data_IF_464587084326
#
_entry.id   IF_464587084326
#
_cell.length_a   1.000
_cell.length_b   1.000
_cell.length_c   1.000
_cell.angle_alpha   90.00
_cell.angle_beta   90.00
_cell.angle_gamma   90.00
#
_symmetry.space_group_name_H-M   'P 1'
#
loop_
_entity.id
_entity.type
_entity.pdbx_description
1 polymer ?
#
# COMPACT_ATOMS: atom_id res chain seq x y z
N UNK A 1 -13.10 -2.31 -25.70
CA UNK A 1 -13.24 -0.79 -25.26
C UNK A 1 -12.26 -0.84 -23.78
N UNK A 2 -11.41 0.21 -23.70
CA UNK A 2 -11.19 0.45 -22.40
C UNK A 2 -12.30 0.81 -21.90
N UNK A 3 -11.84 0.57 -20.32
CA UNK A 3 -12.71 0.77 -19.32
C UNK A 3 -12.45 2.52 -19.03
N UNK A 4 -13.41 3.54 -18.98
CA UNK A 4 -13.08 4.99 -18.57
C UNK A 4 -12.35 4.51 -16.84
N UNK A 5 -11.14 5.71 -17.49
CA UNK A 5 -10.21 5.69 -15.67
C UNK A 5 -11.63 5.58 -14.60
N UNK A 6 -11.47 4.70 -13.39
CA UNK A 6 -12.11 4.73 -12.33
C UNK A 6 -11.60 6.50 -11.45
N UNK A 7 -12.16 6.89 -11.24
CA UNK A 7 -11.62 8.04 -9.67
C UNK A 7 -10.82 7.45 -9.01
N UNK A 8 -9.43 8.40 -8.46
CA UNK A 8 -8.87 7.49 -7.41
C UNK A 8 -10.50 7.40 -6.13
N UNK A 9 -10.04 6.27 -5.40
CA UNK A 9 -10.23 6.49 -3.89
C UNK A 9 -9.63 7.08 -3.39
N UNK A 10 -9.18 7.65 -3.00
CA UNK A 10 -8.58 8.84 -2.22
C UNK A 10 -9.57 9.27 -0.67
N UNK A 11 -9.38 8.13 -0.13
CA UNK A 11 -9.98 8.30 1.41
C UNK A 11 -9.29 8.47 2.46
N UNK A 12 -9.41 8.54 3.87
CA UNK A 12 -9.06 8.46 4.89
C UNK A 12 -8.48 6.98 5.12
N UNK A 13 -8.69 6.07 3.77
CA UNK A 13 -8.19 4.96 3.97
C UNK A 13 -6.84 4.76 3.26
N UNK A 14 -6.73 5.61 2.19
CA UNK A 14 -4.99 5.72 1.84
C UNK A 14 -4.19 6.41 3.04
N UNK A 15 -5.02 6.95 4.39
CA UNK A 15 -4.25 6.88 5.15
C UNK A 15 -4.47 5.69 5.70
N UNK A 16 -4.83 4.77 6.27
CA UNK A 16 -4.73 3.53 6.75
C UNK A 16 -3.74 2.51 5.69
N UNK A 17 -3.14 3.17 4.89
CA UNK A 17 -2.17 2.09 4.09
C UNK A 17 -1.01 3.25 4.02
N UNK A 18 -0.87 4.08 4.57
CA UNK A 18 0.06 5.35 5.40
C UNK A 18 1.48 4.37 5.81
N UNK A 19 2.54 4.66 5.47
CA UNK A 19 4.15 4.16 6.12
C UNK A 19 3.64 4.03 7.62
N UNK A 20 5.18 3.36 8.10
CA UNK A 20 4.83 2.98 9.61
C UNK A 20 5.46 4.48 10.49
N UNK A 21 3.86 4.40 11.28
CA UNK A 21 3.82 5.34 11.79
C UNK A 21 5.16 5.71 13.21
N UNK A 22 5.61 4.88 13.29
CA UNK A 22 6.75 4.85 13.94
C UNK A 22 7.91 5.77 13.74
N UNK A 23 8.15 5.77 12.60
CA UNK A 23 8.79 7.37 11.65
C UNK A 23 8.42 8.46 12.41
N UNK A 24 7.49 8.15 13.23
CA UNK A 24 6.59 10.10 13.52
C UNK A 24 6.23 10.72 15.04
N UNK A 25 7.33 9.92 15.58
CA UNK A 25 7.09 10.16 16.89
C UNK A 25 6.66 11.59 17.70
N UNK A 26 7.65 12.27 16.85
CA UNK A 26 7.36 13.62 17.03
C UNK A 26 6.65 14.76 15.83
N UNK A 27 6.33 13.99 15.13
CA UNK A 27 5.88 14.98 13.94
C UNK A 27 4.33 15.51 13.96
N UNK A 28 3.82 16.42 14.03
CA UNK A 28 2.08 16.15 13.72
C UNK A 28 1.63 16.17 11.93
N UNK A 29 1.05 14.57 11.50
CA UNK A 29 0.71 14.80 10.21
C UNK A 29 -0.60 15.76 9.81
N UNK A 30 -0.39 16.62 9.03
CA UNK A 30 -1.43 17.33 8.44
C UNK A 30 -2.16 16.70 7.02
N UNK A 31 -2.69 15.50 7.03
CA UNK A 31 -3.42 14.94 5.70
C UNK A 31 -4.05 16.05 5.57
N UNK A 32 -4.41 16.25 3.58
CA UNK A 32 -5.54 16.94 3.20
C UNK A 32 -6.81 16.61 3.44
N UNK A 33 -8.06 16.85 3.40
CA UNK A 33 -9.22 16.35 3.97
C UNK A 33 -10.06 16.42 1.96
N UNK A 34 -10.68 15.47 1.54
CA UNK A 34 -11.51 15.45 0.81
C UNK A 34 -11.78 16.24 -0.29
N UNK A 35 -12.57 17.54 0.65
CA UNK A 35 -12.66 19.24 -0.09
C UNK A 35 -11.36 19.65 -0.54
N UNK A 36 -10.39 19.88 0.57
CA UNK A 36 -9.15 20.08 -0.11
C UNK A 36 -8.29 19.11 -1.41
N UNK A 37 -8.64 18.22 -1.26
CA UNK A 37 -7.87 17.43 -2.44
C UNK A 37 -9.04 17.85 -3.47
N UNK A 38 -10.05 17.77 -3.35
CA UNK A 38 -10.86 18.10 -4.52
C UNK A 38 -10.63 20.03 -5.38
N UNK A 39 -10.23 20.45 -4.21
CA UNK A 39 -10.09 21.95 -4.55
C UNK A 39 -8.74 22.23 -5.46
N UNK A 40 -7.80 21.44 -4.91
CA UNK A 40 -6.52 21.42 -5.78
C UNK A 40 -6.81 20.39 -6.91
N UNK A 41 -7.66 19.83 -7.67
CA UNK A 41 -8.37 19.04 -8.65
C UNK A 41 -7.71 17.79 -8.98
N UNK A 42 -7.82 17.15 -7.78
CA UNK A 42 -7.24 15.71 -7.77
C UNK A 42 -8.88 14.91 -7.80
N UNK A 43 -9.06 13.76 -8.68
CA UNK A 43 -10.55 13.14 -9.25
C UNK A 43 -10.76 11.91 -8.23
N UNK A 44 -11.04 12.37 -6.80
CA UNK A 44 -11.57 11.81 -5.83
C UNK A 44 -12.73 11.24 -5.53
N UNK A 45 -13.03 10.07 -5.13
CA UNK A 45 -14.29 9.97 -5.13
C UNK A 45 -15.06 10.37 -3.60
N UNK A 46 -16.08 10.91 -3.21
CA UNK A 46 -16.12 12.02 -2.41
C UNK A 46 -16.85 11.13 -1.47
N UNK A 47 -17.60 10.18 -1.52
CA UNK A 47 -18.54 9.34 -0.82
C UNK A 47 -17.65 7.97 -0.23
N UNK A 48 -16.17 7.72 -0.50
CA UNK A 48 -15.64 6.56 0.06
C UNK A 48 -15.06 6.43 1.68
N UNK A 49 -16.34 5.74 1.61
CA UNK A 49 -16.57 5.59 3.50
C UNK A 49 -15.92 4.82 4.28
N UNK A 50 -14.46 5.60 4.86
CA UNK A 50 -13.59 4.64 5.51
C UNK A 50 -14.34 3.70 6.87
N UNK A 51 -13.95 2.27 6.58
CA UNK A 51 -14.61 1.92 7.70
C UNK A 51 -13.10 1.95 8.96
N UNK A 52 -13.67 2.49 10.02
CA UNK A 52 -13.57 2.17 11.27
C UNK A 52 -12.16 2.70 11.39
N UNK A 53 -10.74 2.11 10.68
CA UNK A 53 -9.13 2.29 11.18
C UNK A 53 -8.87 3.75 10.95
N UNK A 54 -9.51 4.42 10.83
CA UNK A 54 -8.59 6.08 10.50
C UNK A 54 -8.85 6.84 11.73
N UNK A 55 -10.04 6.56 13.48
CA UNK A 55 -10.08 7.34 14.07
C UNK A 55 -9.05 6.85 15.38
N UNK A 56 -8.73 5.29 14.73
CA UNK A 56 -7.52 4.89 15.74
C UNK A 56 -6.28 5.21 15.46
N UNK A 57 -5.78 5.22 14.27
CA UNK A 57 -4.76 6.00 13.33
C UNK A 57 -4.13 7.44 14.07
N UNK A 58 -4.92 8.44 14.32
CA UNK A 58 -4.77 9.81 14.89
C UNK A 58 -4.47 9.82 16.13
N UNK A 59 -5.70 9.27 16.87
CA UNK A 59 -5.40 8.64 18.40
C UNK A 59 -4.11 8.11 18.68
N UNK A 60 -3.41 7.05 18.05
CA UNK A 60 -2.55 6.25 18.29
C UNK A 60 -0.93 6.29 17.51
N UNK A 61 -0.74 7.11 16.85
CA UNK A 61 0.24 7.11 16.15
C UNK A 61 1.93 7.51 16.69
N UNK A 62 1.23 7.53 17.99
CA UNK A 62 3.10 7.55 18.66
C UNK A 62 4.09 6.60 19.00
N UNK A 63 3.25 5.32 18.93
CA UNK A 63 3.48 4.08 19.57
C UNK A 63 3.20 2.63 18.70
N UNK A 64 3.12 2.76 17.10
CA UNK A 64 2.60 1.44 16.50
C UNK A 64 4.20 0.88 16.64
N UNK A 65 4.35 0.12 16.83
CA UNK A 65 5.18 -1.17 16.37
C UNK A 65 5.23 -2.01 15.19
N UNK A 66 6.25 -2.01 14.97
CA UNK A 66 6.37 -3.33 13.24
C UNK A 66 5.02 -4.07 12.85
N UNK A 67 4.97 -4.83 14.17
CA UNK A 67 4.06 -5.37 13.65
C UNK A 67 2.62 -5.43 13.28
N UNK A 68 2.37 -4.25 14.31
CA UNK A 68 0.87 -3.55 14.30
C UNK A 68 0.55 -2.63 12.78
N UNK A 69 1.74 -2.09 12.51
CA UNK A 69 1.61 -1.50 11.20
C UNK A 69 1.61 -2.72 9.80
N UNK A 70 2.28 -3.80 9.75
CA UNK A 70 1.85 -4.95 8.76
C UNK A 70 0.70 -5.60 9.22
N UNK A 71 0.18 -5.72 10.68
CA UNK A 71 -0.76 -5.95 10.79
C UNK A 71 -2.09 -5.13 10.27
N UNK A 72 -2.29 -3.67 10.68
CA UNK A 72 -2.90 -2.72 10.04
C UNK A 72 -2.87 -2.37 8.70
N UNK A 73 -1.64 -2.49 7.67
CA UNK A 73 -1.94 -3.05 6.30
C UNK A 73 -2.87 -4.36 6.23
N UNK A 74 -2.51 -5.52 6.44
CA UNK A 74 -3.15 -6.56 6.16
C UNK A 74 -4.39 -6.39 6.37
N UNK A 75 -4.62 -5.90 7.56
CA UNK A 75 -6.40 -5.66 7.88
C UNK A 75 -7.09 -4.61 6.22
N UNK A 76 -6.55 -3.83 6.34
CA UNK A 76 -7.06 -2.47 5.48
C UNK A 76 -7.10 -4.00 3.81
N UNK A 77 -5.57 -4.50 3.50
CA UNK A 77 -5.77 -4.86 2.38
C UNK A 77 -7.38 -5.49 2.22
N UNK A 78 -7.17 -6.90 3.13
CA UNK A 78 -8.39 -7.74 3.20
C UNK A 78 -10.06 -7.60 2.96
N UNK A 79 -9.93 -6.21 3.64
CA UNK A 79 -10.84 -5.33 3.51
C UNK A 79 -11.24 -5.05 2.29
N UNK A 80 -10.50 -4.50 1.31
CA UNK A 80 -10.39 -3.57 0.18
C UNK A 80 -10.97 -5.14 -0.58
N UNK A 81 -10.13 -6.14 -0.79
CA UNK A 81 -10.33 -7.61 -1.49
C UNK A 81 -11.61 -7.88 -1.19
N UNK A 82 -11.75 -7.89 -0.19
CA UNK A 82 -13.77 -8.10 0.40
C UNK A 82 -14.78 -7.49 -0.56
N UNK A 83 -14.42 -6.10 -0.62
CA UNK A 83 -15.31 -5.60 -1.22
C UNK A 83 -15.53 -5.55 -2.57
N UNK A 84 -14.56 -6.22 -3.46
CA UNK A 84 -14.20 -6.56 -4.56
C UNK A 84 -14.45 -8.29 -4.55
N UNK A 85 -14.83 -9.03 -3.80
CA UNK A 85 -14.77 -10.62 -4.00
C UNK A 85 -15.83 -10.83 -5.37
N UNK A 86 -16.92 -10.40 -5.80
CA UNK A 86 -17.46 -10.83 -6.73
C UNK A 86 -17.34 -9.91 -7.74
N UNK A 87 -16.31 -8.90 -8.22
CA UNK A 87 -16.24 -8.25 -9.30
C UNK A 87 -14.96 -8.66 -9.93
N UNK A 88 -14.85 -9.11 -11.23
CA UNK A 88 -13.68 -8.94 -11.61
C UNK A 88 -13.35 -7.69 -12.06
N UNK A 89 -12.10 -7.24 -11.25
CA UNK A 89 -11.60 -6.14 -11.80
C UNK A 89 -9.77 -5.89 -10.96
N UNK A 90 -9.07 -5.39 -11.78
CA UNK A 90 -8.06 -5.03 -11.37
C UNK A 90 -7.45 -3.70 -10.07
N UNK A 91 -7.20 -4.05 -9.24
CA UNK A 91 -6.75 -3.14 -8.48
C UNK A 91 -5.59 -2.38 -8.14
N UNK A 92 -5.36 -0.73 -8.22
CA UNK A 92 -4.24 -0.53 -7.97
C UNK A 92 -3.91 0.22 -6.90
N UNK A 93 -2.86 0.00 -6.12
CA UNK A 93 -2.51 0.39 -4.73
C UNK A 93 -1.62 1.75 -5.06
N UNK A 94 -1.56 2.73 -4.86
CA UNK A 94 -0.37 3.67 -4.56
C UNK A 94 -0.13 3.95 -3.61
N UNK A 95 0.82 3.59 -2.70
CA UNK A 95 1.57 3.68 -1.65
C UNK A 95 3.22 4.22 -0.87
N UNK A 96 3.75 3.68 -0.23
CA UNK A 96 5.38 4.19 0.10
C UNK A 96 5.70 2.83 0.41
N UNK A 97 7.12 2.89 0.17
CA UNK A 97 8.06 1.83 -0.13
C UNK A 97 7.87 0.57 0.79
N UNK A 98 7.72 0.97 2.12
CA UNK A 98 7.49 -0.08 3.17
C UNK A 98 5.70 -0.68 3.24
N UNK A 99 5.10 0.02 2.64
CA UNK A 99 3.94 -0.75 2.56
C UNK A 99 3.52 -1.84 1.36
N UNK A 100 4.47 -1.54 0.22
CA UNK A 100 4.83 -2.52 -0.97
C UNK A 100 4.79 -3.53 -0.23
N UNK A 101 6.00 -3.47 0.39
CA UNK A 101 6.53 -5.17 1.02
C UNK A 101 5.27 -5.77 1.94
N UNK A 102 4.49 -4.91 2.46
CA UNK A 102 3.36 -5.35 3.98
C UNK A 102 2.42 -5.65 2.97
N UNK A 103 1.71 -5.20 1.85
CA UNK A 103 0.96 -5.39 1.04
C UNK A 103 1.89 -6.99 0.42
N UNK A 104 2.35 -6.82 -0.23
CA UNK A 104 3.01 -8.18 -0.84
C UNK A 104 3.32 -9.79 0.64
N UNK A 105 3.70 -9.12 1.73
CA UNK A 105 3.57 -10.55 2.90
C UNK A 105 2.12 -10.40 3.13
N UNK A 106 1.27 -9.58 3.73
CA UNK A 106 -0.46 -9.90 3.22
C UNK A 106 -0.99 -11.06 2.29
N UNK A 107 -0.47 -10.40 1.33
CA UNK A 107 -1.21 -11.48 0.15
C UNK A 107 -0.61 -13.01 -0.02
N UNK A 108 0.96 -12.86 -0.10
CA UNK A 108 1.52 -14.12 0.31
C UNK A 108 1.66 -14.85 1.17
N UNK A 109 1.14 -14.64 2.13
CA UNK A 109 0.65 -15.04 3.31
C UNK A 109 2.50 -15.40 4.01
N UNK A 110 3.26 -14.31 4.28
CA UNK A 110 4.40 -14.35 4.62
C UNK A 110 4.41 -13.95 6.21
N UNK A 111 5.36 -14.60 7.01
CA UNK A 111 5.23 -13.68 8.25
C UNK A 111 5.75 -12.27 8.06
N UNK A 112 5.53 -11.50 9.01
CA UNK A 112 5.59 -10.25 9.65
C UNK A 112 6.50 -9.75 10.85
N UNK A 113 6.97 -11.52 11.35
CA UNK A 113 7.77 -11.29 12.39
C UNK A 113 9.01 -11.13 12.14
N UNK A 114 9.71 -10.64 13.28
CA UNK A 114 11.38 -10.49 13.32
C UNK A 114 11.83 -9.41 12.62
N UNK A 115 10.76 -7.97 11.73
CA UNK A 115 11.25 -7.24 11.28
C UNK A 115 11.60 -6.15 11.96
N UNK A 116 12.95 -5.61 11.61
CA UNK A 116 13.89 -4.60 12.24
C UNK A 116 13.68 -3.28 11.62
N UNK A 117 13.67 -2.16 12.45
CA UNK A 117 13.75 -0.90 12.24
C UNK A 117 14.46 -0.48 11.02
N UNK A 118 15.53 -1.13 10.92
CA UNK A 118 17.12 -1.02 10.33
C UNK A 118 16.57 -1.98 8.73
N UNK A 119 15.91 -2.82 8.68
CA UNK A 119 15.52 -3.12 7.56
C UNK A 119 14.53 -2.26 6.85
N UNK A 120 13.16 -1.60 7.73
CA UNK A 120 12.07 -0.83 7.32
C UNK A 120 12.99 0.35 6.77
N UNK A 121 13.96 1.05 7.40
CA UNK A 121 14.87 2.32 6.96
C UNK A 121 15.23 1.87 5.68
N UNK A 122 15.64 0.67 4.70
CA UNK A 122 15.92 0.34 3.95
C UNK A 122 15.06 0.14 2.47
N UNK A 123 14.26 0.00 3.01
CA UNK A 123 13.21 -0.22 1.92
C UNK A 123 13.22 0.85 0.64
N UNK A 124 13.46 1.92 0.31
CA UNK A 124 13.71 2.38 -0.41
C UNK A 124 15.06 2.04 -1.39
N UNK A 125 15.95 1.49 -1.07
CA UNK A 125 17.32 1.14 -2.00
C UNK A 125 15.99 -0.30 -2.61
N UNK A 126 15.28 -1.18 -2.31
CA UNK A 126 14.54 -2.19 -2.98
C UNK A 126 13.09 -1.73 -3.66
N UNK A 127 12.96 -0.66 -3.42
CA UNK A 127 11.90 -0.23 -4.17
C UNK A 127 11.72 1.30 -4.25
N UNK A 128 12.66 1.40 -5.30
CA UNK A 128 13.18 2.86 -5.72
C UNK A 128 11.29 3.66 -6.15
N UNK A 129 11.78 5.17 -6.15
CA UNK A 129 10.48 5.96 -7.23
C UNK A 129 10.02 4.65 -7.80
N UNK A 130 8.37 5.03 -8.00
CA UNK A 130 7.55 4.69 -9.06
C UNK A 130 7.83 3.07 -9.60
N UNK A 131 8.46 2.61 -8.21
CA UNK A 131 8.15 1.13 -8.21
C UNK A 131 6.94 0.49 -8.22
N UNK A 132 6.93 -0.87 -9.51
CA UNK A 132 5.30 -1.43 -9.46
C UNK A 132 5.69 -3.19 -9.03
N UNK A 133 4.87 -3.73 -8.63
CA UNK A 133 5.22 -5.22 -8.43
C UNK A 133 3.48 -5.32 -8.70
N UNK A 134 3.54 -6.56 -9.28
CA UNK A 134 2.12 -7.39 -9.62
C UNK A 134 1.77 -8.38 -9.00
N UNK A 135 1.18 -8.67 -8.35
CA UNK A 135 0.11 -9.92 -8.00
C UNK A 135 -1.31 -9.94 -8.62
N UNK A 136 -1.05 -11.78 -8.54
CA UNK A 136 -2.00 -12.24 -8.84
C UNK A 136 -2.94 -13.95 -8.13
N UNK A 137 -4.11 -13.63 -8.04
CA UNK A 137 -4.69 -14.44 -7.27
C UNK A 137 -4.70 -16.04 -8.30
N UNK A 138 -4.01 -16.68 -7.79
CA UNK A 138 -4.01 -18.21 -8.72
C UNK A 138 -5.42 -18.66 -8.84
N UNK A 139 -5.83 -19.22 -7.97
CA UNK A 139 -7.59 -19.64 -7.80
C UNK A 139 -8.46 -18.83 -7.18
N UNK A 140 -10.10 -18.76 -6.98
CA UNK A 140 -10.54 -18.00 -6.77
C UNK A 140 -10.30 -18.46 -5.12
N UNK A 141 -10.22 -17.46 -4.29
CA UNK A 141 -10.06 -17.43 -2.38
C UNK A 141 -8.27 -18.03 -2.17
N UNK A 142 -7.62 -18.00 -3.39
CA UNK A 142 -6.29 -18.68 -3.67
C UNK A 142 -5.21 -18.04 -3.06
N UNK A 143 -3.94 -18.56 -3.38
CA UNK A 143 -2.59 -18.27 -3.26
C UNK A 143 -2.63 -17.10 -3.63
N UNK A 144 -1.99 -16.01 -3.50
CA UNK A 144 -1.22 -14.79 -4.49
C UNK A 144 0.10 -15.11 -4.73
N UNK A 145 0.73 -15.11 -6.12
CA UNK A 145 1.78 -15.15 -6.70
C UNK A 145 2.53 -13.94 -7.31
N UNK A 146 3.03 -13.58 -7.08
CA UNK A 146 4.17 -12.58 -8.14
C UNK A 146 3.89 -12.76 -9.51
N UNK A 147 3.47 -11.81 -9.88
CA UNK A 147 3.73 -11.87 -11.69
C UNK A 147 4.72 -11.10 -12.33
N UNK A 148 5.42 -11.69 -13.11
CA UNK A 148 7.36 -11.17 -13.32
C UNK A 148 6.35 -10.14 -14.57
N UNK A 149 7.14 -9.32 -14.51
CA UNK A 149 7.15 -8.60 -15.45
C UNK A 149 5.70 -7.70 -16.14
N UNK A 150 5.24 -7.13 -14.83
CA UNK A 150 3.88 -6.53 -15.42
C UNK A 150 4.09 -5.24 -16.21
N UNK A 151 5.08 -4.51 -15.69
CA UNK A 151 5.43 -3.77 -16.51
C UNK A 151 6.55 -3.45 -17.25
N UNK A 152 7.37 -3.08 -18.20
CA UNK A 152 8.92 -3.20 -18.28
C UNK A 152 9.74 -1.87 -17.32
N UNK A 153 10.33 -2.13 -16.62
CA UNK A 153 10.93 -0.95 -15.88
C UNK A 153 11.29 0.34 -16.50
N UNK A 154 11.34 0.97 -16.09
CA UNK A 154 11.68 2.54 -16.29
C UNK A 154 13.31 2.80 -16.08
N UNK A 155 14.30 3.24 -16.57
CA UNK A 155 15.57 3.95 -16.35
C UNK A 155 15.61 5.34 -16.85
N UNK A 156 16.08 6.29 -16.33
CA UNK A 156 16.56 7.69 -17.15
C UNK A 156 17.04 8.38 -15.76
N UNK A 157 18.21 8.86 -16.31
CA UNK A 157 19.41 9.49 -15.83
C UNK A 157 19.65 9.10 -14.72
N UNK A 158 20.54 8.00 -14.54
CA UNK A 158 20.86 6.81 -13.95
C UNK A 158 20.06 6.17 -12.41
N UNK A 159 18.14 6.80 -12.85
CA UNK A 159 17.70 6.34 -11.89
C UNK A 159 16.90 4.80 -12.28
N UNK A 160 16.46 4.45 -11.59
CA UNK A 160 15.71 3.13 -12.34
C UNK A 160 14.86 2.52 -11.20
N UNK A 161 13.40 2.67 -11.32
CA UNK A 161 12.53 1.95 -10.82
C UNK A 161 12.64 0.27 -10.54
N UNK A 162 13.52 -0.14 -10.85
CA UNK A 162 13.35 -1.49 -10.98
C UNK A 162 13.22 -2.22 -9.27
N UNK A 163 12.30 -2.61 -9.03
CA UNK A 163 12.45 -3.39 -7.83
C UNK A 163 12.94 -4.88 -7.35
N UNK A 164 13.90 -4.91 -6.16
CA UNK A 164 14.62 -6.11 -6.09
C UNK A 164 14.13 -6.97 -5.90
N UNK A 165 13.37 -7.92 -6.38
CA UNK A 165 12.61 -8.75 -6.42
C UNK A 165 12.64 -9.79 -5.47
N UNK A 166 14.54 -10.08 -5.64
CA UNK A 166 14.60 -11.21 -4.12
C UNK A 166 14.73 -10.95 -2.73
N UNK A 167 14.46 -9.70 -2.71
CA UNK A 167 14.38 -9.08 -1.35
C UNK A 167 12.29 -9.06 -1.22
N UNK A 168 11.71 -8.99 -2.47
CA UNK A 168 10.29 -8.51 -2.00
C UNK A 168 9.61 -10.16 -2.24
N UNK A 169 10.62 -11.43 -2.58
CA UNK A 169 9.90 -12.24 -2.30
C UNK A 169 10.73 -13.12 -1.40
N UNK A 170 11.66 -12.83 -0.63
CA UNK A 170 12.05 -13.23 0.64
C UNK A 170 11.43 -14.00 2.04
N UNK A 171 11.40 -14.56 2.54
CA UNK A 171 10.42 -15.26 3.47
C UNK A 171 9.90 -14.25 4.59
#
# INVERSE_FOLDING_TARGET
MANEPQPLKASPEGQSLFEYLGWYENANLNFLNTDQLINEGYEIQPNYIPHSIMKTLKDNFHNETIEEYYKRVNTVVNMILKLHENTKCNLLFVVHAPTIDAIGRSLMNKPATGLSNYELSKMGIHFPYASVVGLEETTPNGKWQLMPNILPPISCLDFSNRVNINFFTRP
#
